data_IF_219345570104
#
_entry.id   IF_219345570104
#
_cell.length_a   1.000
_cell.length_b   1.000
_cell.length_c   1.000
_cell.angle_alpha   90.00
_cell.angle_beta   90.00
_cell.angle_gamma   90.00
#
_symmetry.space_group_name_H-M   'P 1'
#
loop_
_entity.id
_entity.type
_entity.pdbx_description
1 polymer ?
#
# COMPACT_ATOMS: atom_id res chain seq x y z
N UNK A 1 -9.27 27.21 14.68
CA UNK A 1 -8.48 27.13 13.80
C UNK A 1 -9.28 26.52 12.60
N UNK A 2 -9.89 27.07 11.58
CA UNK A 2 -10.58 26.65 10.43
C UNK A 2 -9.69 26.26 9.68
N UNK A 3 -10.11 24.70 8.63
CA UNK A 3 -9.33 23.88 7.47
C UNK A 3 -10.53 24.26 6.92
N UNK A 4 -9.68 24.73 5.73
CA UNK A 4 -10.88 24.85 4.23
C UNK A 4 -10.61 23.48 3.43
N UNK A 5 -11.48 22.64 2.96
CA UNK A 5 -10.60 21.95 1.86
C UNK A 5 -11.66 20.44 2.32
N UNK A 6 -11.12 19.31 1.63
CA UNK A 6 -12.06 18.04 1.72
C UNK A 6 -11.89 17.13 2.96
N UNK A 7 -12.49 16.75 3.78
CA UNK A 7 -12.20 15.89 4.46
C UNK A 7 -11.55 14.70 3.89
N UNK A 8 -10.87 14.27 4.75
CA UNK A 8 -9.93 13.11 4.85
C UNK A 8 -10.48 12.02 5.84
N UNK A 9 -10.75 11.06 5.33
CA UNK A 9 -11.12 9.84 6.04
C UNK A 9 -10.57 8.17 5.81
N UNK A 10 -10.44 7.17 6.60
CA UNK A 10 -9.65 6.17 6.71
C UNK A 10 -10.66 5.24 6.41
N UNK A 11 -11.20 4.42 5.36
CA UNK A 11 -12.45 3.65 4.80
C UNK A 11 -12.22 2.27 5.71
N UNK A 12 -11.16 1.78 5.51
CA UNK A 12 -10.92 -0.06 6.16
C UNK A 12 -9.30 -0.12 6.18
N UNK A 13 -8.88 -1.21 6.75
CA UNK A 13 -7.68 -1.23 7.35
C UNK A 13 -7.39 -3.17 7.22
N UNK A 14 -6.36 -3.46 6.45
CA UNK A 14 -6.03 -4.75 6.68
C UNK A 14 -4.83 -4.88 7.37
N UNK A 15 -4.40 -6.37 7.46
CA UNK A 15 -3.07 -6.75 7.24
C UNK A 15 -2.59 -8.08 7.15
N UNK A 16 -1.44 -8.90 7.41
CA UNK A 16 -0.76 -10.00 7.14
C UNK A 16 -0.59 -10.25 8.59
N UNK A 17 -0.80 -11.46 9.26
CA UNK A 17 -0.33 -11.64 10.67
C UNK A 17 1.26 -11.29 11.02
N UNK A 18 1.97 -10.94 11.95
CA UNK A 18 3.23 -10.73 12.41
C UNK A 18 4.44 -11.92 12.13
N UNK A 19 5.54 -12.16 11.78
CA UNK A 19 6.28 -13.11 11.60
C UNK A 19 7.36 -12.86 11.98
N UNK A 20 8.58 -13.63 12.94
CA UNK A 20 9.76 -13.53 13.38
C UNK A 20 10.51 -13.31 12.06
N UNK A 21 11.59 -12.78 11.52
CA UNK A 21 12.91 -12.25 10.80
C UNK A 21 13.36 -14.09 10.78
N UNK A 22 13.86 -14.05 9.80
CA UNK A 22 14.90 -15.05 9.64
C UNK A 22 14.48 -16.40 8.71
N UNK A 23 15.07 -17.06 8.95
CA UNK A 23 15.07 -18.17 7.73
C UNK A 23 14.30 -19.49 8.60
N UNK A 24 13.74 -18.94 9.94
CA UNK A 24 12.58 -19.63 10.79
C UNK A 24 11.10 -19.36 10.93
N UNK A 25 11.19 -18.13 10.29
CA UNK A 25 9.99 -17.56 10.32
C UNK A 25 8.94 -17.70 9.18
N UNK A 26 7.76 -17.76 9.56
CA UNK A 26 6.79 -18.22 8.46
C UNK A 26 6.45 -17.23 7.36
N UNK A 27 7.43 -16.16 7.04
CA UNK A 27 7.55 -15.90 5.98
C UNK A 27 8.86 -15.65 5.31
N UNK A 28 9.85 -17.01 5.54
CA UNK A 28 11.06 -17.12 4.90
C UNK A 28 11.43 -17.23 3.51
N UNK A 29 10.43 -17.70 3.02
CA UNK A 29 9.91 -17.98 1.78
C UNK A 29 9.43 -17.17 0.91
N UNK A 30 8.02 -15.83 1.54
CA UNK A 30 7.37 -15.60 1.12
C UNK A 30 7.87 -14.08 0.46
N UNK A 31 7.89 -13.76 -0.66
CA UNK A 31 8.20 -12.40 -1.03
C UNK A 31 7.18 -11.19 -0.46
N UNK A 32 8.12 -10.43 0.05
CA UNK A 32 7.62 -9.18 0.28
C UNK A 32 6.15 -8.12 -0.34
N UNK A 33 6.41 -8.30 -1.73
CA UNK A 33 5.17 -7.94 -2.75
C UNK A 33 4.00 -8.89 -2.80
N UNK A 34 4.41 -10.04 -2.36
CA UNK A 34 2.94 -11.09 -2.51
C UNK A 34 2.25 -10.73 -1.28
N UNK A 35 2.75 -10.35 -0.19
CA UNK A 35 2.35 -9.75 1.01
C UNK A 35 1.32 -8.81 0.65
N UNK A 36 2.01 -7.40 0.30
CA UNK A 36 1.16 -6.42 -0.31
C UNK A 36 0.27 -6.92 -1.18
N UNK A 37 0.42 -7.53 -2.08
CA UNK A 37 -0.81 -7.71 -3.08
C UNK A 37 -1.66 -8.55 -1.93
N UNK A 38 -1.72 -9.20 -1.51
CA UNK A 38 -2.80 -9.82 -0.68
C UNK A 38 -3.46 -9.15 -0.06
N UNK A 39 -2.91 -8.01 0.57
CA UNK A 39 -3.73 -7.01 1.52
C UNK A 39 -4.39 -5.67 0.49
N UNK A 40 -4.07 -5.68 -0.42
CA UNK A 40 -4.52 -4.98 -1.65
C UNK A 40 -5.72 -5.74 -1.65
N UNK A 41 -5.50 -6.66 -2.62
CA UNK A 41 -7.08 -7.62 -2.94
C UNK A 41 -7.83 -8.36 -2.23
N UNK A 42 -7.56 -8.18 -0.26
CA UNK A 42 -8.40 -8.29 0.77
C UNK A 42 -9.13 -6.50 0.76
N UNK A 43 -8.04 -6.00 0.67
CA UNK A 43 -9.38 -4.85 1.01
C UNK A 43 -9.96 -4.62 -0.55
N UNK A 44 -9.87 -4.75 -1.62
CA UNK A 44 -10.79 -4.75 -2.58
C UNK A 44 -12.14 -5.45 -2.34
N UNK A 45 -11.50 -6.96 -1.69
CA UNK A 45 -12.63 -7.70 -1.72
C UNK A 45 -14.09 -8.17 -0.58
N UNK A 46 -13.41 -6.91 0.30
CA UNK A 46 -14.27 -6.53 1.41
C UNK A 46 -15.01 -5.23 0.70
N UNK A 47 -14.99 -4.28 -0.07
CA UNK A 47 -15.23 -3.28 -1.07
C UNK A 47 -15.45 -3.34 -1.89
N UNK A 48 -16.66 -4.57 -2.36
CA UNK A 48 -16.71 -4.57 -3.78
C UNK A 48 -17.75 -3.63 -4.35
N UNK A 49 -18.28 -2.34 -3.68
CA UNK A 49 -19.11 -1.04 -4.43
C UNK A 49 -18.07 -0.07 -4.32
N UNK A 50 -16.80 -0.12 -4.50
CA UNK A 50 -15.69 0.48 -4.83
C UNK A 50 -15.41 -0.25 -6.13
N UNK A 51 -15.51 1.34 -7.38
CA UNK A 51 -14.62 1.03 -8.36
C UNK A 51 -13.66 1.31 -8.75
N UNK A 52 -12.60 -0.14 -8.67
CA UNK A 52 -11.11 0.07 -9.62
C UNK A 52 -10.74 1.20 -10.13
N UNK A 53 -11.46 1.55 -10.91
CA UNK A 53 -10.79 2.84 -12.04
C UNK A 53 -10.80 4.31 -10.49
N UNK A 54 -11.67 4.06 -9.69
CA UNK A 54 -11.50 5.37 -8.80
C UNK A 54 -10.35 5.67 -7.91
N UNK A 55 -9.76 3.88 -8.08
CA UNK A 55 -8.68 4.86 -6.90
C UNK A 55 -7.53 5.21 -7.79
N UNK A 56 -7.33 6.28 -7.27
CA UNK A 56 -6.00 7.19 -7.85
C UNK A 56 -4.75 7.18 -7.47
N UNK A 57 -4.63 6.34 -6.51
CA UNK A 57 -3.19 6.11 -6.09
C UNK A 57 -2.29 5.30 -5.41
N UNK A 58 -2.05 4.77 -5.46
CA UNK A 58 -1.25 3.34 -4.44
C UNK A 58 0.05 3.54 -4.09
N UNK A 59 0.44 3.94 -2.69
CA UNK A 59 1.61 4.16 -1.94
C UNK A 59 2.07 2.98 -0.82
N UNK A 60 3.31 2.99 -0.99
CA UNK A 60 3.58 1.86 -0.17
C UNK A 60 4.82 2.29 0.30
N UNK A 61 5.60 1.97 1.43
CA UNK A 61 6.14 2.27 2.33
C UNK A 61 7.31 0.97 2.75
N UNK A 62 8.38 1.00 2.26
CA UNK A 62 9.16 0.01 2.53
C UNK A 62 10.45 0.56 2.55
N UNK A 63 11.28 0.07 3.31
CA UNK A 63 12.23 0.30 4.25
C UNK A 63 13.91 0.07 3.43
N UNK A 64 13.95 -1.05 2.70
CA UNK A 64 14.60 -1.83 1.90
C UNK A 64 14.26 -1.48 0.16
N UNK A 65 14.44 -0.94 -0.33
CA UNK A 65 13.67 -1.01 -1.84
C UNK A 65 14.90 -1.32 -2.44
N UNK A 66 15.06 -3.14 -2.71
CA UNK A 66 16.02 -3.57 -3.53
C UNK A 66 15.09 -4.95 -3.57
N UNK A 67 15.31 -5.94 -4.57
CA UNK A 67 14.58 -7.57 -4.92
C UNK A 67 13.31 -6.88 -4.63
N UNK A 68 12.62 -8.24 -3.73
CA UNK A 68 11.12 -8.08 -3.83
C UNK A 68 10.53 -6.76 -3.21
N UNK A 69 11.11 -5.67 -2.75
CA UNK A 69 10.52 -4.53 -2.80
C UNK A 69 10.78 -3.69 -3.27
N UNK A 70 11.69 -3.93 -4.31
CA UNK A 70 12.95 -3.14 -5.71
C UNK A 70 11.49 -2.13 -6.70
N UNK A 71 11.87 -1.68 -7.38
CA UNK A 71 11.11 -0.77 -8.17
C UNK A 71 10.20 -0.27 -8.34
N UNK A 72 9.54 0.28 -7.37
CA UNK A 72 8.29 0.97 -7.26
C UNK A 72 7.41 -0.09 -7.03
N UNK A 73 7.64 -0.27 -5.67
CA UNK A 73 6.58 -1.52 -4.90
C UNK A 73 5.40 -1.01 -5.66
N UNK A 74 4.91 0.56 -5.00
CA UNK A 74 3.59 0.33 -5.11
C UNK A 74 2.93 0.31 -6.44
N UNK A 75 3.47 0.55 -7.27
CA UNK A 75 3.19 0.45 -8.81
C UNK A 75 2.78 -0.79 -9.38
N UNK A 76 4.33 -1.50 -8.88
CA UNK A 76 4.25 -3.18 -9.36
C UNK A 76 2.94 -3.92 -8.68
N UNK A 77 3.29 -3.67 -7.01
CA UNK A 77 2.27 -3.94 -6.61
C UNK A 77 0.31 -3.55 -6.73
N UNK A 78 0.69 -2.58 -7.06
CA UNK A 78 -0.94 -1.94 -7.80
C UNK A 78 -1.53 -2.99 -9.25
N UNK A 79 -0.57 -3.39 -10.21
CA UNK A 79 -0.67 -4.06 -10.85
C UNK A 79 -0.85 -5.60 -10.64
N UNK A 80 -0.31 -5.87 -9.84
CA UNK A 80 -0.06 -7.70 -9.24
C UNK A 80 -1.51 -7.93 -8.88
N UNK A 81 -2.05 -6.34 -8.33
CA UNK A 81 -3.20 -6.82 -7.48
C UNK A 81 -4.48 -6.97 -8.19
N UNK A 82 -4.28 -6.54 -9.26
CA UNK A 82 -5.27 -6.33 -10.60
C UNK A 82 -5.77 -4.94 -10.60
N UNK A 83 -5.50 -3.79 -10.15
CA UNK A 83 -5.74 -2.24 -10.59
C UNK A 83 -5.40 -2.12 -11.94
N UNK A 84 -6.64 -1.27 -12.41
CA UNK A 84 -6.39 -0.47 -14.15
C UNK A 84 -4.99 -0.13 -13.97
N UNK A 85 -4.51 -0.33 -15.15
CA UNK A 85 -2.81 -0.03 -15.56
C UNK A 85 -2.79 1.65 -15.52
N UNK A 86 -4.08 1.85 -15.80
CA UNK A 86 -3.65 3.52 -15.43
C UNK A 86 -3.86 4.09 -13.87
N UNK A 87 -3.75 3.23 -13.15
CA UNK A 87 -3.79 3.64 -11.60
C UNK A 87 -2.40 4.12 -10.92
N UNK A 88 -1.48 4.89 -10.74
CA UNK A 88 -0.28 5.34 -10.19
C UNK A 88 -0.13 4.27 -9.22
N UNK A 89 1.39 4.26 -9.01
CA UNK A 89 1.74 3.72 -7.56
C UNK A 89 2.86 4.43 -7.22
N UNK A 90 3.49 4.84 -6.12
CA UNK A 90 4.75 5.05 -5.33
C UNK A 90 5.14 4.26 -4.23
N UNK A 91 6.57 4.13 -4.46
CA UNK A 91 7.38 3.57 -3.12
C UNK A 91 8.13 4.93 -2.02
N UNK A 92 8.07 4.88 -0.89
CA UNK A 92 8.69 6.10 0.06
C UNK A 92 9.52 4.74 1.27
N UNK A 93 10.54 5.65 1.61
CA UNK A 93 11.07 5.38 2.60
C UNK A 93 11.59 6.44 3.50
N UNK A 94 10.79 6.12 4.80
CA UNK A 94 11.01 6.70 5.81
C UNK A 94 11.43 5.37 6.86
N UNK A 95 11.85 4.62 7.31
CA UNK A 95 12.34 3.86 7.93
C UNK A 95 10.91 3.76 8.61
N UNK A 96 10.58 3.26 10.14
CA UNK A 96 10.14 2.71 10.76
C UNK A 96 8.51 3.74 10.31
N UNK A 97 8.56 4.93 9.94
CA UNK A 97 7.50 5.86 9.71
C UNK A 97 7.00 6.13 8.03
N UNK A 98 7.36 5.16 7.52
CA UNK A 98 6.92 5.18 6.07
C UNK A 98 5.72 4.75 6.12
N UNK A 99 5.01 4.47 6.33
CA UNK A 99 3.33 3.87 6.48
C UNK A 99 2.60 5.71 7.13
N UNK A 100 2.74 6.11 8.11
CA UNK A 100 2.70 7.39 8.08
C UNK A 100 2.55 8.68 7.32
N UNK A 101 4.13 8.18 6.89
CA UNK A 101 4.28 9.33 5.73
C UNK A 101 3.54 9.48 4.41
N UNK A 102 3.29 7.73 4.20
CA UNK A 102 2.72 7.73 3.01
C UNK A 102 0.84 8.22 2.86
N UNK A 103 0.46 7.37 3.84
CA UNK A 103 -1.10 8.24 4.80
C UNK A 103 -1.27 9.59 4.35
N UNK A 104 -0.01 10.63 4.77
CA UNK A 104 0.30 12.03 4.66
C UNK A 104 0.15 12.48 3.03
N UNK A 105 1.20 12.21 2.88
CA UNK A 105 1.11 12.28 1.31
C UNK A 105 0.01 12.09 0.49
N UNK A 106 -0.70 10.96 0.78
CA UNK A 106 -2.00 10.53 -0.12
C UNK A 106 -3.00 11.62 0.47
N UNK A 107 -3.34 11.83 1.59
CA UNK A 107 -4.11 12.72 2.50
C UNK A 107 -4.06 14.12 1.57
N UNK A 108 -2.79 14.58 1.60
CA UNK A 108 -2.35 15.86 0.69
C UNK A 108 -2.68 16.13 -0.51
N UNK A 109 -3.40 15.09 -1.20
CA UNK A 109 -3.28 14.73 -3.17
C UNK A 109 -4.93 14.77 -2.72
N UNK A 110 -5.82 14.81 -1.94
CA UNK A 110 -7.41 14.79 -1.78
C UNK A 110 -7.72 15.97 -1.82
N UNK A 111 -7.10 17.15 -1.49
CA UNK A 111 -7.80 18.61 -0.94
C UNK A 111 -7.86 19.08 -2.79
#
# INVERSE_FOLDING_TARGET
>A
MSFSGRSVVMVDGARTPFGRAGAKGIYAETRADDLVVKVIRELIRRNPNLPKDRIEEVAIAATTQIGDQGLTLGRTAALLAGLPETTPGFSIDRMCAGAMTAACVVSSGIG
#
